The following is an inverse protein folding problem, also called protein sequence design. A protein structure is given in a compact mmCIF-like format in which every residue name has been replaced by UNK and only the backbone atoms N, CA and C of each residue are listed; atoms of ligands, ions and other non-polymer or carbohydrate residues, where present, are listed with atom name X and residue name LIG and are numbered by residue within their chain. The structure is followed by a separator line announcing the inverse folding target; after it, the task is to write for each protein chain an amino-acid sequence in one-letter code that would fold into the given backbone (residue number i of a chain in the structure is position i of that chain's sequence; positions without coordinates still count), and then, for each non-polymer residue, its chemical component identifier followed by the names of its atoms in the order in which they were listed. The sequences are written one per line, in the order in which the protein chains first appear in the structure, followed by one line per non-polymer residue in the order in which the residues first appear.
data_IF_290928295379
#
_entry.id   IF_290928295379
#
_cell.length_a   1.000
_cell.length_b   1.000
_cell.length_c   1.000
_cell.angle_alpha   90.00
_cell.angle_beta   90.00
_cell.angle_gamma   90.00
#
_symmetry.space_group_name_H-M   'P 1'
#
loop_
_entity.id
_entity.type
_entity.pdbx_description
1 polymer ?
#
# COMPACT_ATOMS: atom_id res chain seq x y z
N UNK A 1 -0.91 -54.13 -34.95
CA UNK A 1 0.49 -54.10 -34.21
C UNK A 1 0.57 -54.14 -32.59
N UNK A 2 1.28 -54.98 -32.21
CA UNK A 2 1.56 -55.57 -30.51
C UNK A 2 2.34 -54.44 -30.26
N UNK A 3 1.47 -54.14 -29.07
CA UNK A 3 1.79 -52.98 -27.89
C UNK A 3 2.85 -53.51 -26.85
N UNK A 4 3.13 -54.62 -26.71
CA UNK A 4 4.45 -55.19 -25.99
C UNK A 4 5.64 -54.56 -26.14
N UNK A 5 5.97 -54.12 -24.55
CA UNK A 5 7.32 -53.43 -24.48
C UNK A 5 7.47 -51.64 -24.18
N UNK A 6 5.82 -51.61 -24.29
CA UNK A 6 5.69 -49.79 -24.31
C UNK A 6 6.18 -48.95 -22.32
N UNK A 7 6.30 -50.17 -21.89
CA UNK A 7 6.66 -49.69 -20.39
C UNK A 7 8.29 -50.35 -20.36
N UNK A 8 9.03 -50.51 -21.37
CA UNK A 8 10.05 -50.79 -21.33
C UNK A 8 11.35 -49.86 -21.63
N UNK A 9 11.60 -48.79 -20.92
CA UNK A 9 12.55 -48.17 -21.54
C UNK A 9 13.84 -47.95 -21.56
N UNK A 10 14.18 -48.65 -23.06
CA UNK A 10 14.90 -49.14 -23.64
C UNK A 10 15.64 -48.10 -24.46
N UNK A 11 15.34 -46.86 -24.27
CA UNK A 11 16.34 -45.26 -24.91
C UNK A 11 15.92 -44.41 -23.18
N UNK A 12 17.36 -44.97 -22.60
CA UNK A 12 18.19 -44.55 -21.52
C UNK A 12 18.54 -43.02 -21.52
N UNK A 13 18.75 -42.82 -22.63
CA UNK A 13 19.14 -41.32 -23.40
C UNK A 13 17.95 -40.22 -23.46
N UNK A 14 16.73 -40.55 -23.47
CA UNK A 14 16.19 -39.62 -23.77
C UNK A 14 15.54 -39.56 -21.69
N UNK A 15 14.48 -38.53 -21.34
CA UNK A 15 14.21 -38.25 -20.32
C UNK A 15 12.60 -39.02 -20.01
N UNK A 16 12.50 -39.78 -19.18
CA UNK A 16 10.97 -40.06 -19.33
C UNK A 16 10.25 -39.07 -17.54
N UNK A 17 8.70 -39.58 -17.62
CA UNK A 17 8.32 -38.92 -16.36
C UNK A 17 9.21 -39.37 -14.43
N UNK A 18 9.37 -40.76 -14.93
CA UNK A 18 10.09 -41.35 -13.70
C UNK A 18 11.36 -40.71 -13.29
N UNK A 19 12.18 -40.79 -14.18
CA UNK A 19 13.45 -39.86 -14.39
C UNK A 19 13.33 -38.47 -14.76
N UNK A 20 12.94 -37.66 -14.98
CA UNK A 20 12.47 -36.11 -15.09
C UNK A 20 12.85 -35.24 -13.76
N UNK A 21 11.92 -36.42 -12.28
CA UNK A 21 11.44 -35.18 -11.47
C UNK A 21 12.53 -36.03 -10.54
N UNK A 22 13.80 -36.53 -10.26
CA UNK A 22 14.61 -37.08 -9.69
C UNK A 22 15.41 -35.81 -9.25
N UNK A 23 15.39 -35.48 -7.70
CA UNK A 23 16.33 -34.10 -6.80
C UNK A 23 17.55 -34.27 -7.29
N UNK A 24 18.59 -35.72 -7.63
CA UNK A 24 19.48 -35.99 -7.86
C UNK A 24 20.04 -35.72 -8.84
N UNK A 25 19.73 -35.11 -9.94
CA UNK A 25 19.83 -34.95 -11.42
C UNK A 25 20.12 -33.47 -11.57
N UNK A 26 18.49 -32.75 -10.84
CA UNK A 26 18.50 -31.61 -10.77
C UNK A 26 17.93 -31.21 -9.57
N UNK A 27 19.37 -30.05 -8.66
CA UNK A 27 18.78 -29.99 -7.12
C UNK A 27 17.52 -28.93 -7.41
N UNK A 28 16.20 -29.08 -7.14
CA UNK A 28 15.17 -28.09 -6.70
C UNK A 28 15.61 -27.14 -6.52
N UNK A 29 14.81 -26.01 -8.01
CA UNK A 29 15.29 -24.86 -8.30
C UNK A 29 16.60 -24.33 -8.88
N UNK A 30 17.26 -25.59 -9.56
CA UNK A 30 18.71 -25.06 -10.40
C UNK A 30 18.39 -25.12 -12.01
N UNK A 31 17.34 -26.28 -11.99
CA UNK A 31 17.14 -26.60 -13.72
C UNK A 31 15.84 -26.02 -14.09
N UNK A 32 14.75 -26.61 -13.09
CA UNK A 32 13.76 -26.15 -12.97
C UNK A 32 13.35 -24.61 -12.48
N UNK A 33 12.87 -23.13 -13.25
CA UNK A 33 12.78 -22.34 -12.25
C UNK A 33 11.35 -22.49 -11.23
N UNK A 34 10.55 -22.91 -11.48
CA UNK A 34 9.35 -22.70 -11.46
C UNK A 34 8.75 -23.49 -9.72
N UNK A 35 9.51 -24.25 -9.20
CA UNK A 35 9.77 -25.35 -8.15
C UNK A 35 9.91 -24.18 -7.12
N UNK A 36 10.43 -23.15 -6.98
CA UNK A 36 10.76 -21.70 -6.06
C UNK A 36 9.85 -20.76 -5.81
N UNK A 37 8.60 -21.00 -5.63
CA UNK A 37 7.89 -21.07 -5.27
C UNK A 37 8.00 -20.13 -3.90
N UNK A 38 8.20 -20.81 -2.81
CA UNK A 38 8.68 -20.68 -1.65
C UNK A 38 9.75 -19.79 -1.61
N UNK A 39 10.60 -19.27 -2.92
CA UNK A 39 11.92 -18.29 -3.13
C UNK A 39 11.41 -17.65 -3.67
N UNK A 40 10.58 -17.09 -4.08
CA UNK A 40 10.02 -15.99 -4.32
C UNK A 40 10.15 -14.89 -3.22
N UNK A 41 11.65 -14.17 -3.13
CA UNK A 41 12.23 -13.76 -2.31
C UNK A 41 11.54 -12.35 -1.33
N UNK A 42 10.28 -11.77 -2.27
CA UNK A 42 9.29 -11.00 -1.70
C UNK A 42 8.14 -11.47 -1.56
N UNK A 43 7.72 -12.01 -0.64
CA UNK A 43 5.86 -12.74 -0.21
C UNK A 43 5.56 -11.97 1.15
N UNK A 44 6.88 -12.00 1.76
CA UNK A 44 6.38 -11.19 2.94
C UNK A 44 5.60 -9.87 3.44
N UNK A 45 4.53 -9.46 3.78
CA UNK A 45 3.82 -8.21 3.91
C UNK A 45 5.29 -7.21 4.92
N UNK A 46 6.24 -8.08 5.71
CA UNK A 46 7.42 -7.21 5.71
C UNK A 46 8.37 -6.86 5.21
N UNK A 47 7.96 -6.70 4.07
CA UNK A 47 8.71 -6.59 2.86
C UNK A 47 8.60 -4.81 2.56
N UNK A 48 7.55 -4.69 3.03
CA UNK A 48 7.08 -3.09 3.01
C UNK A 48 7.98 -2.31 4.18
N UNK A 49 9.25 -1.81 3.69
CA UNK A 49 9.61 -1.17 4.50
C UNK A 49 9.30 0.72 4.01
N UNK A 50 8.68 1.29 4.93
CA UNK A 50 8.03 2.60 5.34
C UNK A 50 6.68 2.37 5.40
N UNK A 51 6.13 1.45 5.21
CA UNK A 51 4.35 1.06 4.98
C UNK A 51 3.84 0.90 7.04
N UNK A 52 3.45 1.47 7.72
CA UNK A 52 3.31 2.02 9.29
C UNK A 52 1.65 2.02 9.32
N UNK A 53 1.39 1.93 10.53
CA UNK A 53 -0.08 2.41 10.60
C UNK A 53 -0.72 3.68 10.16
N UNK A 54 -0.13 4.46 9.66
CA UNK A 54 -1.06 5.66 9.41
C UNK A 54 -0.54 5.72 7.56
N UNK A 55 0.18 4.97 7.16
CA UNK A 55 0.27 4.83 5.56
C UNK A 55 -1.06 4.11 5.10
N UNK A 56 -2.19 3.17 5.91
CA UNK A 56 -3.13 2.65 5.49
C UNK A 56 -4.25 3.37 6.73
N UNK A 57 -4.73 4.62 6.83
CA UNK A 57 -5.59 5.08 7.76
C UNK A 57 -6.36 4.32 8.12
N UNK A 58 -6.54 3.76 9.39
CA UNK A 58 -7.69 2.92 10.03
C UNK A 58 -8.92 2.98 9.64
N UNK A 59 -9.84 2.49 8.87
CA UNK A 59 -11.21 2.30 8.56
C UNK A 59 -11.90 2.26 9.50
N UNK A 60 -12.32 3.49 9.91
CA UNK A 60 -13.09 4.03 10.93
C UNK A 60 -14.74 4.13 10.15
N UNK A 61 -14.62 3.74 8.94
CA UNK A 61 -15.92 3.34 8.25
C UNK A 61 -16.32 3.26 7.04
N UNK A 62 -17.71 3.25 6.69
CA UNK A 62 -17.83 3.79 5.03
C UNK A 62 -17.95 5.06 4.26
N UNK A 63 -18.07 6.10 5.55
CA UNK A 63 -18.06 7.62 5.44
C UNK A 63 -16.66 8.30 5.90
N UNK A 64 -15.23 7.83 5.19
CA UNK A 64 -13.95 7.96 5.55
C UNK A 64 -13.55 9.35 5.01
N UNK A 65 -13.77 10.86 5.84
CA UNK A 65 -12.90 11.82 5.51
C UNK A 65 -13.00 12.18 7.25
N UNK A 66 -12.57 10.95 7.95
CA UNK A 66 -11.95 11.49 9.14
C UNK A 66 -10.46 12.23 9.21
N UNK A 67 -10.11 12.85 8.38
CA UNK A 67 -8.95 13.37 8.26
C UNK A 67 -8.43 14.09 9.56
N UNK A 68 -7.27 13.56 9.97
CA UNK A 68 -6.81 14.92 11.42
C UNK A 68 -6.75 16.09 10.87
N UNK A 69 -7.51 17.16 11.32
CA UNK A 69 -7.49 18.50 11.08
C UNK A 69 -6.72 19.11 12.51
N UNK A 70 -5.70 19.36 12.52
CA UNK A 70 -4.64 20.38 12.97
C UNK A 70 -5.81 21.50 13.75
N UNK A 71 -5.66 21.32 15.21
CA UNK A 71 -6.29 22.43 16.11
C UNK A 71 -5.48 23.05 16.22
N UNK A 72 -4.97 24.38 16.10
CA UNK A 72 -3.88 25.70 16.42
C UNK A 72 -5.00 26.55 17.05
N UNK A 73 -3.98 27.53 18.37
CA UNK A 73 -4.38 28.69 18.68
C UNK A 73 -4.88 29.72 17.95
N UNK A 74 -3.82 29.56 16.60
CA UNK A 74 -3.96 30.81 15.61
C UNK A 74 -3.92 30.13 14.44
N UNK A 75 -3.99 30.35 12.96
CA UNK A 75 -4.27 30.37 11.53
C UNK A 75 -3.34 30.72 11.14
N UNK A 76 -2.02 29.63 10.60
CA UNK A 76 -1.10 30.40 9.69
C UNK A 76 -1.24 31.41 8.88
N UNK A 77 -0.11 31.69 8.19
CA UNK A 77 -0.26 32.59 7.01
C UNK A 77 -1.30 31.89 6.11
N UNK A 78 -1.66 32.13 5.14
CA UNK A 78 -2.54 31.59 4.13
C UNK A 78 -1.56 31.75 2.91
N UNK A 79 -0.42 30.14 2.34
CA UNK A 79 0.23 30.03 1.32
C UNK A 79 0.10 28.72 0.85
N UNK A 80 0.86 28.83 -0.01
CA UNK A 80 0.65 27.18 -1.14
C UNK A 80 0.68 26.11 -0.69
N UNK A 81 1.69 26.41 0.70
CA UNK A 81 1.97 24.88 1.38
C UNK A 81 1.25 24.58 2.29
N UNK A 82 -0.09 25.78 2.44
CA UNK A 82 -1.32 25.08 3.42
C UNK A 82 -2.30 24.98 2.24
N UNK A 83 -3.04 24.69 1.16
CA UNK A 83 -3.60 24.70 -0.21
C UNK A 83 -4.27 23.44 0.27
N UNK A 84 -5.74 23.62 0.52
CA UNK A 84 -6.57 22.33 0.86
C UNK A 84 -6.68 22.15 2.13
N UNK A 85 -5.72 22.60 3.31
CA UNK A 85 -5.55 21.75 4.07
C UNK A 85 -6.90 22.69 5.38
N UNK A 86 -7.60 21.53 5.92
CA UNK A 86 -8.70 22.06 7.00
C UNK A 86 -8.21 22.15 8.23
N UNK A 87 -8.12 23.19 8.81
CA UNK A 87 -7.65 23.56 9.83
C UNK A 87 -9.24 23.78 11.34
N UNK A 88 -9.30 23.24 12.56
CA UNK A 88 -9.38 23.80 13.46
C UNK A 88 -8.94 25.06 14.33
N UNK A 89 -9.60 26.33 14.63
CA UNK A 89 -9.12 27.50 15.48
C UNK A 89 -9.71 27.41 16.51
N UNK A 90 -9.13 27.48 17.53
CA UNK A 90 -9.39 27.37 19.29
C UNK A 90 -8.32 28.10 20.10
N UNK A 91 -8.62 29.40 20.04
CA UNK A 91 -7.95 30.09 20.71
C UNK A 91 -7.65 30.30 22.42
N UNK A 92 -8.31 29.48 22.96
CA UNK A 92 -8.01 29.29 24.18
C UNK A 92 -9.17 28.02 24.70
N UNK A 93 -9.31 27.30 26.02
CA UNK A 93 -9.88 27.04 27.07
C UNK A 93 -11.70 28.01 27.15
N UNK A 94 -12.91 27.32 26.41
CA UNK A 94 -13.81 27.86 26.93
C UNK A 94 -14.41 28.71 25.43
N UNK A 95 -13.14 29.04 24.43
CA UNK A 95 -13.52 29.69 23.35
C UNK A 95 -14.20 29.04 21.74
N UNK A 96 -14.94 29.69 21.51
CA UNK A 96 -15.08 28.91 20.43
C UNK A 96 -14.39 28.05 19.40
N UNK A 97 -14.74 27.05 18.87
CA UNK A 97 -14.37 26.29 18.14
C UNK A 97 -14.33 26.62 16.23
N UNK A 98 -13.49 26.95 15.13
CA UNK A 98 -13.87 27.34 14.09
C UNK A 98 -13.39 26.39 13.17
N UNK A 99 -13.25 26.12 11.67
CA UNK A 99 -13.19 25.33 11.03
C UNK A 99 -12.92 26.00 9.74
N UNK A 100 -11.80 25.98 9.12
CA UNK A 100 -11.71 26.45 7.84
C UNK A 100 -10.67 25.76 6.94
N UNK A 101 -10.78 26.30 5.76
CA UNK A 101 -9.99 25.24 4.30
C UNK A 101 -9.06 26.73 3.92
N UNK A 102 -8.15 26.12 3.57
CA UNK A 102 -7.10 26.96 2.52
C UNK A 102 -7.28 26.67 1.26
N UNK A 103 -7.96 27.94 0.42
CA UNK A 103 -7.90 27.94 -0.59
C UNK A 103 -7.21 28.70 -1.65
N UNK A 104 -7.24 28.87 -3.20
CA UNK A 104 -6.90 29.83 -4.00
C UNK A 104 -8.07 30.62 -4.30
N UNK A 105 -7.88 31.96 -4.31
CA UNK A 105 -8.61 33.01 -4.31
C UNK A 105 -8.36 33.60 -6.22
N UNK A 106 -9.56 34.01 -6.51
CA UNK A 106 -9.81 34.71 -7.68
C UNK A 106 -8.05 35.92 -8.08
N UNK A 107 -7.39 36.62 -7.31
CA UNK A 107 -6.30 37.06 -7.51
C UNK A 107 -4.84 36.31 -7.28
N UNK A 108 -5.05 34.61 -7.83
CA UNK A 108 -3.92 33.82 -7.25
C UNK A 108 -3.28 33.76 -6.18
N UNK A 109 -4.42 34.76 -5.21
CA UNK A 109 -3.42 34.42 -3.64
C UNK A 109 -3.98 33.47 -2.74
N UNK A 110 -3.76 33.29 -1.91
CA UNK A 110 -4.27 32.29 -1.11
C UNK A 110 -5.15 32.74 0.60
N UNK A 111 -6.13 31.84 1.22
CA UNK A 111 -6.79 32.44 2.01
C UNK A 111 -7.61 31.20 2.38
N UNK A 112 -7.66 31.57 4.26
CA UNK A 112 -8.51 30.85 4.64
C UNK A 112 -10.19 31.15 4.95
N UNK A 113 -10.78 29.95 4.42
CA UNK A 113 -12.40 30.27 4.35
C UNK A 113 -12.60 29.54 5.49
N UNK A 114 -13.97 30.50 6.36
CA UNK A 114 -14.44 30.00 7.71
C UNK A 114 -15.91 28.94 7.04
N UNK A 115 -15.45 27.39 7.00
CA UNK A 115 -16.58 27.01 7.08
C UNK A 115 -17.65 26.20 7.99
N UNK A 116 -17.43 26.57 9.27
CA UNK A 116 -17.96 26.53 10.39
C UNK A 116 -17.42 27.13 12.39
N UNK A 117 -18.58 27.17 12.95
CA UNK A 117 -18.19 27.69 14.23
C UNK A 117 -18.82 26.95 15.17
N UNK A 118 -18.29 26.34 16.33
CA UNK A 118 -19.34 26.08 17.03
C UNK A 118 -19.03 26.77 18.46
N UNK A 119 -19.91 27.06 19.19
CA UNK A 119 -19.64 28.17 19.99
C UNK A 119 -20.57 27.72 21.26
#
# INVERSE_FOLDING_TARGET
GNLLGLGDDDHPQYLNQTRHDVTDRHPLGTVVPHDKLADLTEKAHSSLSGVGPSDHHVKTGNYEVFGLTEEVTTLPAAAAGNLGRFMRERTGAGQATKVYLCVQNSADGYEFVQLAVST
#
